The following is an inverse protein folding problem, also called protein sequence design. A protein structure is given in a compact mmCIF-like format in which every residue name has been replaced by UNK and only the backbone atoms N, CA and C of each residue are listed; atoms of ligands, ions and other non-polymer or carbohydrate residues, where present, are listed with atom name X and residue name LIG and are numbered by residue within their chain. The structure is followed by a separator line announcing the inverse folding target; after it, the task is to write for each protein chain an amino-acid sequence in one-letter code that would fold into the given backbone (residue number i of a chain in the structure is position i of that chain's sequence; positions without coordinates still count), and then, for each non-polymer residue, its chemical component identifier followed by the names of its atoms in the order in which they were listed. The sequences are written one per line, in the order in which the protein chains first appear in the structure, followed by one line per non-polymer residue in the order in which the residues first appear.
data_IF_904214869074
#
_entry.id   IF_904214869074
#
_cell.length_a   1.000
_cell.length_b   1.000
_cell.length_c   1.000
_cell.angle_alpha   90.00
_cell.angle_beta   90.00
_cell.angle_gamma   90.00
#
_symmetry.space_group_name_H-M   'P 1'
#
loop_
_entity.id
_entity.type
_entity.pdbx_description
1 polymer ?
#
# COMPACT_ATOMS: atom_id res chain seq x y z
N UNK A 1 -14.09 18.51 -0.23
CA UNK A 1 -13.37 18.15 1.08
C UNK A 1 -12.37 18.05 1.47
N UNK A 2 -11.18 18.56 0.74
CA UNK A 2 -9.79 19.24 0.74
C UNK A 2 -10.30 21.00 1.47
N UNK A 3 -10.92 21.40 0.70
CA UNK A 3 -11.66 22.86 0.89
C UNK A 3 -12.13 22.84 2.81
N UNK A 4 -12.96 22.32 3.18
CA UNK A 4 -13.52 21.86 3.98
C UNK A 4 -12.37 21.74 5.27
N UNK A 5 -11.50 20.71 5.42
CA UNK A 5 -10.10 20.48 6.15
C UNK A 5 -9.95 21.74 6.24
N UNK A 6 -9.40 22.66 5.14
CA UNK A 6 -8.57 23.80 5.20
C UNK A 6 -9.06 24.90 5.85
N UNK A 7 -10.36 24.96 6.03
CA UNK A 7 -11.31 26.06 6.32
C UNK A 7 -11.43 25.80 7.82
N UNK A 8 -11.77 24.46 8.11
CA UNK A 8 -12.01 24.31 9.52
C UNK A 8 -10.57 23.98 10.60
N UNK A 9 -10.06 23.51 9.58
CA UNK A 9 -7.99 23.88 9.73
C UNK A 9 -8.01 22.37 10.60
N UNK A 10 -8.61 21.26 10.24
CA UNK A 10 -8.76 19.96 10.85
C UNK A 10 -8.85 19.20 9.71
N UNK A 11 -8.38 17.94 9.80
CA UNK A 11 -9.09 16.53 8.74
C UNK A 11 -7.87 15.41 8.55
N UNK A 12 -8.08 14.81 8.35
CA UNK A 12 -7.21 13.39 8.06
C UNK A 12 -7.55 12.58 6.52
N UNK A 13 -6.35 12.37 5.55
CA UNK A 13 -6.96 11.86 4.18
C UNK A 13 -5.43 10.57 4.56
N UNK A 14 -6.50 9.89 4.61
CA UNK A 14 -5.66 8.31 4.69
C UNK A 14 -5.93 7.53 3.48
N UNK A 15 -4.58 7.23 2.83
CA UNK A 15 -4.80 6.57 1.27
C UNK A 15 -4.03 5.43 1.56
N UNK A 16 -4.41 4.23 0.90
CA UNK A 16 -3.97 2.93 1.26
C UNK A 16 -3.26 2.68 -0.28
N UNK A 17 -2.13 2.47 0.08
CA UNK A 17 -1.39 1.86 -1.39
C UNK A 17 -0.63 0.38 -1.32
N UNK A 18 0.85 -0.02 -0.87
CA UNK A 18 0.58 -1.44 -0.93
C UNK A 18 2.08 -1.00 -0.41
N UNK A 19 2.63 -2.47 -0.47
CA UNK A 19 4.12 -2.71 -0.02
C UNK A 19 4.76 -2.85 -1.23
N UNK A 20 4.13 -3.25 -2.20
CA UNK A 20 5.40 -3.07 -3.82
C UNK A 20 5.66 -1.08 -3.54
N UNK A 21 5.17 -0.52 -2.92
CA UNK A 21 5.96 1.00 -3.14
C UNK A 21 7.17 0.64 -2.00
N UNK A 22 7.51 0.04 -0.51
CA UNK A 22 8.86 0.09 -0.21
C UNK A 22 9.64 -1.15 -0.59
N UNK A 23 9.08 -2.15 -1.93
CA UNK A 23 10.00 -3.03 -2.40
C UNK A 23 9.07 -3.88 -3.77
N UNK A 24 9.48 -2.96 -4.90
CA UNK A 24 8.96 -3.19 -6.11
C UNK A 24 8.48 -4.70 -6.48
N UNK A 25 8.13 -5.24 -7.52
CA UNK A 25 7.91 -6.85 -7.22
C UNK A 25 8.06 -7.07 -8.74
N UNK A 26 8.28 -8.15 -8.79
CA UNK A 26 8.25 -8.40 -10.25
C UNK A 26 6.99 -8.87 -10.71
N UNK A 27 6.93 -8.86 -12.61
CA UNK A 27 5.67 -8.91 -13.02
C UNK A 27 4.38 -8.03 -12.71
N UNK A 28 5.10 -6.96 -11.34
CA UNK A 28 3.86 -5.64 -11.09
C UNK A 28 4.22 -4.49 -11.59
N UNK A 29 4.74 -4.26 -12.71
CA UNK A 29 5.26 -2.88 -13.24
C UNK A 29 4.06 -2.06 -13.21
N UNK A 30 3.02 -2.38 -13.68
CA UNK A 30 2.17 -1.27 -13.70
C UNK A 30 1.43 -1.32 -12.67
N UNK A 31 1.19 -1.62 -11.71
CA UNK A 31 0.58 -1.91 -10.66
C UNK A 31 1.69 -1.06 -9.78
N UNK A 32 2.85 -1.48 -9.40
CA UNK A 32 3.80 -0.92 -8.79
C UNK A 32 3.76 0.90 -9.00
N UNK A 33 3.75 1.03 -10.36
CA UNK A 33 3.36 2.42 -11.05
C UNK A 33 2.27 3.43 -10.21
N UNK A 34 1.49 2.85 -10.71
CA UNK A 34 0.02 3.27 -9.92
C UNK A 34 0.38 3.14 -8.27
N UNK A 35 0.32 2.69 -7.75
CA UNK A 35 0.45 2.73 -6.07
C UNK A 35 1.85 3.45 -5.85
N UNK A 36 2.83 3.66 -6.61
CA UNK A 36 3.81 4.91 -6.98
C UNK A 36 3.43 6.60 -6.73
N UNK A 37 2.42 6.81 -7.93
CA UNK A 37 1.73 7.48 -7.90
C UNK A 37 1.01 8.16 -6.54
N UNK A 38 0.37 7.28 -6.10
CA UNK A 38 -0.36 7.58 -5.01
C UNK A 38 0.85 8.45 -4.20
N UNK A 39 1.49 7.43 -3.62
CA UNK A 39 2.63 7.64 -2.44
C UNK A 39 3.28 9.49 -3.21
N UNK A 40 3.75 9.68 -4.22
CA UNK A 40 3.97 11.26 -4.38
C UNK A 40 3.31 12.15 -4.41
N UNK A 41 1.99 11.77 -4.90
CA UNK A 41 0.82 12.53 -4.52
C UNK A 41 0.40 12.78 -3.70
N UNK A 42 0.29 11.83 -2.30
CA UNK A 42 0.44 12.22 -1.04
C UNK A 42 1.52 12.99 -0.19
N UNK A 43 2.41 12.47 -0.67
CA UNK A 43 3.68 13.03 -0.12
C UNK A 43 3.49 14.42 -0.42
N UNK A 44 3.18 15.01 -1.25
CA UNK A 44 3.15 16.39 -1.88
C UNK A 44 1.74 16.87 -0.89
N UNK A 45 0.87 16.12 -1.18
CA UNK A 45 -0.59 16.42 0.06
C UNK A 45 -0.34 16.86 0.94
N UNK A 46 0.71 15.87 1.82
CA UNK A 46 0.94 16.14 3.02
C UNK A 46 1.08 17.90 3.36
N UNK A 47 2.11 18.35 2.94
CA UNK A 47 2.81 19.48 2.50
C UNK A 47 2.14 20.45 2.64
N UNK A 48 1.13 20.89 1.43
CA UNK A 48 0.18 21.42 1.41
C UNK A 48 -1.13 21.55 2.39
N UNK A 49 -1.41 19.93 3.06
CA UNK A 49 -2.50 20.32 4.41
C UNK A 49 -2.14 20.64 5.43
N UNK A 50 -0.65 20.28 5.73
CA UNK A 50 0.01 20.26 6.85
C UNK A 50 -0.24 22.49 7.00
N UNK A 51 -0.07 23.23 6.29
CA UNK A 51 0.17 24.02 6.11
C UNK A 51 -1.44 25.19 7.16
N UNK A 52 -2.21 24.36 6.84
CA UNK A 52 -4.04 24.48 7.03
C UNK A 52 -4.56 23.36 8.26
N UNK A 53 -3.42 22.82 8.66
CA UNK A 53 -3.21 22.36 10.14
C UNK A 53 -4.61 20.67 9.59
N UNK A 54 -4.29 20.44 8.55
CA UNK A 54 -5.00 18.79 8.05
C UNK A 54 -3.73 17.84 7.37
N UNK A 55 -3.77 17.23 7.59
CA UNK A 55 -3.12 16.00 7.12
C UNK A 55 -3.13 15.06 6.41
N UNK A 56 -2.26 14.33 5.83
CA UNK A 56 -2.09 13.58 4.94
C UNK A 56 -1.67 12.25 5.14
N UNK A 57 -1.70 10.87 5.00
CA UNK A 57 -0.95 9.62 5.67
C UNK A 57 -1.05 8.45 4.32
N UNK A 58 -0.46 7.65 4.40
CA UNK A 58 -0.08 6.50 3.82
C UNK A 58 0.19 5.20 4.49
N UNK A 59 -0.75 4.45 4.27
CA UNK A 59 -0.94 2.88 4.65
C UNK A 59 -0.45 2.30 3.71
N UNK A 60 0.97 1.19 3.57
CA UNK A 60 0.93 0.33 3.03
C UNK A 60 1.05 -1.23 3.12
N UNK A 61 -0.41 -1.73 2.64
CA UNK A 61 -0.70 -3.12 3.11
C UNK A 61 0.44 -4.09 2.37
N UNK A 62 1.12 -5.53 3.23
CA UNK A 62 2.04 -6.39 2.86
C UNK A 62 0.95 -7.55 1.67
N UNK A 63 1.39 -8.63 1.92
CA UNK A 63 0.43 -9.60 1.13
C UNK A 63 -0.53 -10.30 1.59
N UNK A 64 -2.04 -10.23 1.13
CA UNK A 64 -3.19 -10.65 2.32
C UNK A 64 -3.70 -11.74 1.23
N UNK A 65 -3.31 -12.62 1.31
CA UNK A 65 -3.79 -13.90 0.67
C UNK A 65 -4.96 -14.00 1.12
N UNK A 66 -5.21 -13.82 2.63
CA UNK A 66 -6.83 -13.89 2.98
C UNK A 66 -7.97 -12.96 2.86
N UNK A 67 -7.82 -11.50 1.82
CA UNK A 67 -8.85 -11.70 1.25
C UNK A 67 -9.17 -11.34 -0.07
N UNK A 68 -9.89 -10.88 -0.47
CA UNK A 68 -10.73 -10.82 -1.72
C UNK A 68 -9.92 -10.18 -3.06
N UNK A 69 -8.88 -9.94 -2.99
CA UNK A 69 -8.35 -8.44 -3.64
C UNK A 69 -7.81 -9.84 -4.91
N UNK A 70 -7.17 -10.54 -4.69
CA UNK A 70 -7.13 -11.50 -6.29
C UNK A 70 -8.59 -11.96 -7.08
N UNK A 71 -9.39 -12.06 -6.08
CA UNK A 71 -10.81 -12.39 -6.84
C UNK A 71 -11.46 -10.93 -7.85
N UNK A 72 -11.20 -10.19 -7.37
CA UNK A 72 -11.72 -9.01 -7.60
C UNK A 72 -11.10 -8.38 -8.81
N UNK A 73 -9.80 -9.16 -8.77
CA UNK A 73 -9.13 -8.88 -10.44
C UNK A 73 -10.10 -8.90 -10.93
N UNK A 74 -10.88 -10.18 -11.36
CA UNK A 74 -12.01 -11.05 -12.53
C UNK A 74 -11.20 -11.63 -13.61
N UNK A 75 -9.74 -11.95 -13.42
CA UNK A 75 -8.92 -12.72 -13.61
C UNK A 75 -7.76 -13.35 -13.26
N UNK A 76 -7.46 -14.54 -13.90
CA UNK A 76 -6.26 -15.22 -13.11
C UNK A 76 -4.88 -14.52 -13.22
N UNK A 77 -4.14 -14.27 -12.47
CA UNK A 77 -2.77 -13.67 -12.73
C UNK A 77 -2.31 -14.75 -13.36
N UNK A 78 -2.28 -15.97 -13.47
CA UNK A 78 -1.56 -16.86 -13.96
C UNK A 78 -1.80 -16.51 -16.02
N UNK A 79 -2.78 -16.35 -15.92
CA UNK A 79 -2.98 -15.83 -17.27
C UNK A 79 -3.00 -14.65 -17.86
N UNK A 80 -2.37 -13.57 -17.35
CA UNK A 80 -2.07 -12.46 -17.47
C UNK A 80 -0.18 -12.63 -18.24
N UNK A 81 -0.09 -13.71 -17.93
CA UNK A 81 1.28 -14.01 -17.84
C UNK A 81 1.70 -14.57 -19.14
N UNK A 82 2.15 -13.87 -20.21
CA UNK A 82 2.73 -14.15 -21.70
C UNK A 82 3.93 -15.42 -21.39
N UNK A 83 3.84 -16.37 -22.21
CA UNK A 83 4.76 -17.36 -22.82
C UNK A 83 5.87 -17.30 -22.59
N UNK A 84 6.84 -16.25 -22.69
CA UNK A 84 7.83 -16.15 -22.66
C UNK A 84 8.65 -15.87 -21.41
N UNK A 85 7.40 -15.22 -20.46
CA UNK A 85 8.08 -15.45 -19.02
C UNK A 85 7.55 -16.59 -18.59
N UNK A 86 6.82 -17.83 -19.12
CA UNK A 86 6.28 -18.73 -17.77
C UNK A 86 7.62 -19.06 -16.87
N UNK A 87 9.02 -19.35 -17.31
CA UNK A 87 9.99 -20.10 -16.57
C UNK A 87 10.41 -19.23 -15.62
N UNK A 88 10.27 -17.53 -16.09
CA UNK A 88 10.90 -16.49 -15.01
C UNK A 88 9.46 -16.38 -13.67
N UNK A 89 8.44 -16.69 -14.26
CA UNK A 89 7.40 -16.10 -13.21
C UNK A 89 6.88 -17.16 -12.33
N UNK A 90 7.51 -18.68 -12.72
CA UNK A 90 7.52 -20.11 -11.55
C UNK A 90 7.99 -19.79 -10.24
N UNK A 91 8.86 -19.47 -10.70
CA UNK A 91 9.83 -19.49 -8.90
C UNK A 91 8.96 -18.16 -8.11
N UNK A 92 8.62 -17.10 -8.43
CA UNK A 92 7.54 -16.01 -7.83
C UNK A 92 6.41 -16.48 -7.28
N UNK A 93 5.73 -17.06 -8.46
CA UNK A 93 4.19 -17.73 -7.90
C UNK A 93 4.72 -18.64 -6.49
N UNK A 94 5.14 -20.12 -6.50
CA UNK A 94 5.65 -20.57 -5.52
C UNK A 94 6.60 -19.99 -4.61
N UNK A 95 6.94 -19.08 -4.71
CA UNK A 95 7.09 -18.16 -3.48
C UNK A 95 5.40 -17.60 -3.01
N UNK A 96 5.25 -16.95 -3.50
CA UNK A 96 4.07 -16.46 -3.09
C UNK A 96 2.78 -17.64 -2.81
N UNK A 97 2.85 -18.92 -3.16
CA UNK A 97 1.94 -19.97 -2.99
C UNK A 97 2.29 -20.19 -1.14
N UNK A 98 3.77 -20.08 -0.57
CA UNK A 98 3.80 -20.11 0.81
C UNK A 98 5.16 -19.00 1.40
N UNK A 99 4.21 -18.12 1.39
CA UNK A 99 5.03 -16.88 2.03
C UNK A 99 5.13 -17.13 3.74
N UNK A 100 6.17 -16.80 4.45
CA UNK A 100 6.65 -16.67 5.20
C UNK A 100 6.19 -16.09 6.49
N UNK A 101 5.21 -14.59 5.93
CA UNK A 101 4.79 -13.76 6.62
C UNK A 101 4.04 -13.61 5.49
N UNK A 102 2.64 -13.25 6.39
CA UNK A 102 1.36 -12.58 5.55
C UNK A 102 0.52 -11.46 6.26
N UNK A 103 0.21 -10.02 5.83
CA UNK A 103 -1.02 -9.20 6.27
C UNK A 103 -2.40 -9.61 6.84
N UNK A 104 -3.00 -9.47 7.45
CA UNK A 104 -3.99 -10.21 7.17
C UNK A 104 -5.65 -8.58 7.76
N UNK A 105 -6.26 -8.61 7.25
CA UNK A 105 -7.31 -7.51 7.70
C UNK A 105 -7.12 -6.77 8.85
N UNK A 106 -7.31 -7.63 10.12
CA UNK A 106 -7.28 -6.93 11.28
C UNK A 106 -6.23 -6.13 11.32
N UNK A 107 -4.76 -6.39 10.71
CA UNK A 107 -3.19 -5.45 10.16
C UNK A 107 -3.69 -4.17 10.06
N UNK A 108 -4.34 -4.27 8.77
CA UNK A 108 -4.57 -3.24 7.62
C UNK A 108 -5.55 -1.83 8.12
N UNK A 109 -6.75 -2.97 9.05
CA UNK A 109 -7.87 -1.83 9.61
C UNK A 109 -6.94 -1.35 10.76
N UNK A 110 -6.18 -1.91 11.49
CA UNK A 110 -5.46 -0.91 12.47
C UNK A 110 -4.64 -0.33 12.31
N UNK A 111 -3.66 -0.22 10.89
CA UNK A 111 -3.13 1.09 10.41
C UNK A 111 -3.73 2.15 9.78
N UNK A 112 -4.60 1.45 9.59
CA UNK A 112 -5.87 2.46 9.09
C UNK A 112 -6.02 3.41 10.36
N UNK A 113 -6.46 2.65 11.08
CA UNK A 113 -6.98 3.58 12.54
C UNK A 113 -5.53 4.25 13.24
N UNK A 114 -4.53 4.01 13.42
CA UNK A 114 -3.56 4.33 13.73
C UNK A 114 -3.12 5.91 12.98
N UNK A 115 -3.00 5.64 11.71
CA UNK A 115 -3.14 6.68 10.64
C UNK A 115 -4.17 7.50 10.95
N UNK A 116 -5.20 7.22 11.12
CA UNK A 116 -6.33 8.22 11.16
C UNK A 116 -5.85 8.99 12.50
N UNK A 117 -5.59 8.27 13.65
CA UNK A 117 -5.62 9.71 14.92
C UNK A 117 -4.16 9.56 15.30
N UNK A 118 -3.18 9.75 14.59
CA UNK A 118 -1.60 9.57 15.00
C UNK A 118 -1.87 11.30 14.54
N UNK A 119 -1.56 12.36 15.31
CA UNK A 119 -1.26 13.52 15.58
C UNK A 119 0.17 14.17 14.84
N UNK A 120 0.50 13.08 14.94
CA UNK A 120 1.84 13.61 14.49
C UNK A 120 2.10 13.72 13.03
N UNK A 121 3.33 14.20 12.44
CA UNK A 121 3.67 14.71 11.16
C UNK A 121 4.06 12.69 10.26
N UNK A 122 3.62 11.61 10.73
CA UNK A 122 4.31 10.47 10.26
C UNK A 122 3.47 10.69 9.05
N UNK A 123 4.07 10.07 8.06
CA UNK A 123 3.45 9.83 6.80
C UNK A 123 3.18 8.05 6.78
N UNK A 124 4.04 7.18 6.74
CA UNK A 124 3.87 5.98 6.26
C UNK A 124 3.81 5.05 7.30
N UNK A 125 2.84 4.31 7.18
CA UNK A 125 2.09 3.11 8.23
C UNK A 125 2.01 1.74 7.51
N UNK A 126 2.69 1.22 7.50
CA UNK A 126 3.39 -0.37 6.79
C UNK A 126 2.75 -1.27 7.65
N UNK A 127 1.63 -2.15 6.98
CA UNK A 127 0.55 -2.64 7.69
C UNK A 127 1.06 -4.33 7.05
N UNK A 128 1.27 -4.88 8.59
CA UNK A 128 1.26 -6.28 8.51
C UNK A 128 2.65 -6.58 8.78
N UNK A 129 3.23 -8.04 9.19
CA UNK A 129 4.68 -8.17 9.81
C UNK A 129 5.84 -8.68 8.06
N UNK A 130 4.88 -8.24 6.93
CA UNK A 130 5.68 -8.47 5.74
C UNK A 130 6.09 -6.90 5.44
N UNK A 131 5.12 -6.02 5.36
CA UNK A 131 5.34 -4.83 5.19
C UNK A 131 6.07 -3.90 6.53
N UNK A 132 5.98 -4.81 6.83
CA UNK A 132 6.68 -4.06 8.49
C UNK A 132 8.47 -4.19 8.29
N UNK A 133 8.84 -5.69 7.78
CA UNK A 133 9.94 -5.92 7.73
C UNK A 133 10.62 -5.16 6.62
N UNK A 134 10.03 -5.20 4.99
CA UNK A 134 10.38 -4.39 3.76
C UNK A 134 10.67 -3.14 4.00
N UNK A 135 9.65 -2.29 5.33
CA UNK A 135 9.94 -0.89 5.63
C UNK A 135 11.04 -0.49 6.18
N UNK A 136 11.90 -1.63 7.19
CA UNK A 136 12.86 -1.67 7.76
C UNK A 136 14.06 -2.01 6.94
N UNK A 137 13.87 -2.56 5.60
CA UNK A 137 15.11 -3.28 5.02
C UNK A 137 15.49 -2.54 3.93
N UNK A 138 14.69 -1.37 3.57
CA UNK A 138 14.81 0.12 3.18
C UNK A 138 15.63 0.97 3.58
#
# INVERSE_FOLDING_TARGET
MIQQMRARRAGVIVNVTSSVTLAPMPLAAAYTASKQAIEGFTGSLAHELGAFGARAKLVEPGYGPTTRFADNLGLSVADMIPEPYADFARPIFEAFANPPMITREGDVAEAVWLAANDPSDRLHYPAGPDAVALAKAG
#
